data_IF_891198298684
#
_entry.id   IF_891198298684
#
_cell.length_a   1.000
_cell.length_b   1.000
_cell.length_c   1.000
_cell.angle_alpha   90.00
_cell.angle_beta   90.00
_cell.angle_gamma   90.00
#
_symmetry.space_group_name_H-M   'P 1'
#
loop_
_entity.id
_entity.type
_entity.pdbx_description
1 polymer ?
#
# COMPACT_ATOMS: atom_id res chain seq x y z
N UNK A 1 -28.00 21.86 15.93
CA UNK A 1 -28.27 21.11 14.90
C UNK A 1 -26.38 21.35 14.45
N UNK A 2 -25.41 20.54 14.44
CA UNK A 2 -24.22 20.66 14.91
C UNK A 2 -24.04 20.67 13.11
N UNK A 3 -23.03 21.57 12.96
CA UNK A 3 -22.51 21.72 11.58
C UNK A 3 -20.96 21.51 11.21
N UNK A 4 -20.43 20.77 10.57
CA UNK A 4 -19.08 20.39 10.15
C UNK A 4 -18.43 21.09 9.05
N UNK A 5 -17.82 21.65 9.00
CA UNK A 5 -17.12 22.92 7.57
C UNK A 5 -15.75 22.12 7.71
N UNK A 6 -15.54 22.29 6.55
CA UNK A 6 -14.24 21.11 6.03
C UNK A 6 -13.83 22.55 4.33
N UNK A 7 -12.62 22.77 4.73
CA UNK A 7 -11.98 24.06 4.08
C UNK A 7 -10.94 23.39 3.48
N UNK A 8 -10.73 22.98 2.41
CA UNK A 8 -9.40 22.35 1.76
C UNK A 8 -8.68 23.15 0.47
N UNK A 9 -8.84 24.76 0.94
CA UNK A 9 -8.67 25.69 -0.80
C UNK A 9 -6.77 26.01 0.15
N UNK A 10 -6.59 25.42 0.84
CA UNK A 10 -5.29 25.60 0.98
C UNK A 10 -4.56 24.60 0.49
N UNK A 11 -4.83 23.33 0.32
CA UNK A 11 -4.31 22.66 -0.49
C UNK A 11 -3.31 22.72 -1.44
N UNK A 12 -2.60 21.89 -1.54
CA UNK A 12 -1.55 21.94 -3.39
C UNK A 12 -1.29 20.91 -3.20
N UNK A 13 -1.44 20.35 -4.28
CA UNK A 13 -0.80 18.96 -4.81
C UNK A 13 0.55 18.54 -4.15
N UNK A 14 0.71 17.56 -3.57
CA UNK A 14 1.93 16.79 -2.64
C UNK A 14 2.64 16.02 -3.59
N UNK A 15 3.84 16.02 -3.58
CA UNK A 15 4.73 15.23 -4.49
C UNK A 15 6.01 14.62 -3.23
N UNK A 16 6.07 13.22 -3.06
CA UNK A 16 7.08 12.82 -1.87
C UNK A 16 7.24 11.04 -2.36
N UNK A 17 8.53 10.78 -1.67
CA UNK A 17 9.33 9.06 -2.34
C UNK A 17 8.82 8.81 -0.57
N UNK A 18 8.56 7.46 -0.65
CA UNK A 18 9.00 6.55 0.38
C UNK A 18 9.60 5.45 -0.18
N UNK A 19 10.93 5.31 0.11
CA UNK A 19 11.79 4.82 -0.34
C UNK A 19 12.03 2.65 0.42
N UNK A 20 11.50 2.73 1.57
CA UNK A 20 12.18 1.88 2.51
C UNK A 20 9.90 1.20 3.26
N UNK A 21 10.16 -0.27 3.53
CA UNK A 21 9.25 -0.34 4.48
C UNK A 21 8.51 0.25 5.70
N UNK A 22 8.51 1.50 6.22
CA UNK A 22 8.09 1.88 7.65
C UNK A 22 8.51 3.93 7.13
N UNK A 23 8.96 3.64 6.02
CA UNK A 23 9.09 5.54 5.65
C UNK A 23 7.77 6.04 5.35
N UNK A 24 7.47 7.38 5.52
CA UNK A 24 5.94 8.25 6.08
C UNK A 24 6.42 9.35 5.69
N UNK A 25 5.42 10.05 5.29
CA UNK A 25 5.29 11.24 4.55
C UNK A 25 3.80 11.90 5.63
N UNK A 26 4.06 13.14 5.88
CA UNK A 26 2.66 13.69 6.80
C UNK A 26 2.60 14.78 5.80
N UNK A 27 1.03 15.54 5.70
CA UNK A 27 0.87 16.82 4.98
C UNK A 27 -0.48 16.84 5.65
N UNK A 28 -0.53 18.48 5.46
CA UNK A 28 -2.04 19.03 5.55
C UNK A 28 -2.64 18.52 4.85
N UNK A 29 -4.18 18.08 4.50
CA UNK A 29 -5.27 18.06 3.65
C UNK A 29 -6.09 19.10 3.86
N UNK A 30 -6.56 19.84 4.97
CA UNK A 30 -7.23 20.72 5.29
C UNK A 30 -7.58 21.35 6.60
N UNK A 31 -8.46 22.07 7.31
CA UNK A 31 -8.89 22.19 8.59
C UNK A 31 -10.48 21.75 8.51
N UNK A 32 -10.70 21.28 9.43
CA UNK A 32 -12.24 21.42 10.21
C UNK A 32 -12.91 22.05 11.12
N UNK A 33 -13.96 22.63 11.18
CA UNK A 33 -14.31 23.44 12.10
C UNK A 33 -15.93 22.99 12.19
N UNK A 34 -15.82 22.39 13.61
CA UNK A 34 -17.40 22.04 14.58
C UNK A 34 -18.23 23.20 14.78
N UNK A 35 -19.08 23.84 14.71
CA UNK A 35 -19.93 24.70 14.35
C UNK A 35 -21.22 24.27 15.17
N UNK A 36 -21.37 24.75 16.52
CA UNK A 36 -22.69 24.25 16.96
C UNK A 36 -23.59 25.49 17.51
N UNK A 37 -24.31 25.83 16.84
CA UNK A 37 -25.84 27.29 17.24
C UNK A 37 -25.86 27.16 18.33
N UNK A 38 -26.26 26.05 19.43
CA UNK A 38 -26.79 26.17 20.41
C UNK A 38 -25.85 26.38 21.60
N UNK A 39 -25.17 27.41 21.88
CA UNK A 39 -24.42 27.55 22.69
C UNK A 39 -23.70 28.50 23.43
N UNK A 40 -23.94 28.50 25.04
CA UNK A 40 -23.81 29.68 25.99
C UNK A 40 -23.63 29.16 27.52
N UNK A 41 -23.26 30.20 28.29
CA UNK A 41 -24.02 29.56 29.54
C UNK A 41 -25.24 29.81 30.00
N UNK A 42 -25.92 28.58 30.36
CA UNK A 42 -26.90 28.60 31.39
C UNK A 42 -28.07 27.33 31.12
N UNK A 43 -28.87 27.01 31.37
CA UNK A 43 -29.96 26.04 31.18
C UNK A 43 -30.76 25.28 29.96
N UNK A 44 -30.02 26.19 28.77
CA UNK A 44 -30.46 26.04 27.46
C UNK A 44 -29.26 25.45 26.77
N UNK A 45 -28.13 25.72 26.97
CA UNK A 45 -26.92 24.91 26.27
C UNK A 45 -27.23 23.68 26.65
N UNK A 46 -27.18 22.96 25.39
CA UNK A 46 -27.05 21.41 25.75
C UNK A 46 -26.06 20.60 25.39
N UNK A 47 -25.24 21.73 24.39
CA UNK A 47 -23.84 21.03 23.88
C UNK A 47 -24.79 19.97 22.52
N UNK A 48 -23.43 19.35 22.36
CA UNK A 48 -23.95 18.45 21.34
C UNK A 48 -24.79 17.00 21.87
N UNK A 49 -25.76 16.20 21.67
CA UNK A 49 -26.32 15.69 21.93
C UNK A 49 -26.03 14.10 21.02
N UNK A 50 -26.31 13.46 21.51
CA UNK A 50 -26.05 11.63 20.42
C UNK A 50 -27.03 11.71 19.79
N UNK A 51 -28.24 12.12 19.64
CA UNK A 51 -29.00 12.43 18.71
C UNK A 51 -28.52 13.32 17.62
N UNK A 52 -27.76 14.24 17.66
CA UNK A 52 -26.87 15.43 16.28
C UNK A 52 -25.71 14.62 15.60
N UNK A 53 -25.02 13.42 16.40
CA UNK A 53 -23.69 12.81 16.29
C UNK A 53 -24.22 11.92 15.28
N UNK A 54 -25.62 11.04 14.90
CA UNK A 54 -26.08 10.11 14.15
C UNK A 54 -26.20 10.91 12.62
N UNK A 55 -25.43 9.84 11.73
CA UNK A 55 -25.65 10.61 10.20
C UNK A 55 -24.36 12.06 9.94
N UNK A 56 -23.06 12.42 10.49
CA UNK A 56 -22.40 12.94 9.81
C UNK A 56 -22.11 12.75 8.86
N UNK A 57 -21.49 11.40 8.27
CA UNK A 57 -21.31 11.05 7.23
C UNK A 57 -19.78 11.85 6.62
N UNK A 58 -19.15 11.82 7.85
CA UNK A 58 -17.64 12.58 7.50
C UNK A 58 -16.66 11.72 6.41
N UNK A 59 -16.88 12.02 5.67
CA UNK A 59 -15.72 11.65 4.40
C UNK A 59 -14.15 12.23 3.69
N UNK A 60 -13.35 11.22 3.87
CA UNK A 60 -12.09 12.20 2.88
C UNK A 60 -12.10 11.23 1.81
N UNK A 61 -11.64 12.07 0.39
CA UNK A 61 -11.59 11.43 -0.76
C UNK A 61 -10.32 12.20 -1.16
N UNK A 62 -9.33 11.62 -1.05
CA UNK A 62 -7.92 11.59 -1.48
C UNK A 62 -7.32 10.85 -2.91
N UNK A 63 -6.67 11.59 -3.46
CA UNK A 63 -6.92 11.18 -5.23
C UNK A 63 -5.00 11.21 -5.18
N UNK A 64 -4.77 9.86 -5.81
CA UNK A 64 -3.22 9.39 -6.06
C UNK A 64 -3.04 8.58 -7.60
N UNK A 65 -1.55 10.02 -7.93
CA UNK A 65 -1.62 9.52 -9.57
C UNK A 65 -0.05 8.17 -9.39
N UNK A 66 0.66 8.56 -8.84
CA UNK A 66 1.69 7.32 -8.51
C UNK A 66 1.87 6.86 -7.43
N UNK A 67 2.62 5.61 -7.45
CA UNK A 67 2.33 4.76 -7.97
C UNK A 67 1.36 3.71 -8.68
N UNK A 68 0.14 4.74 -8.43
CA UNK A 68 -1.03 3.61 -8.85
C UNK A 68 -1.28 3.51 -9.92
N UNK A 69 -0.50 4.14 -11.27
CA UNK A 69 -0.24 4.03 -12.47
C UNK A 69 -1.42 4.84 -13.20
N UNK A 70 -2.35 4.80 -12.40
CA UNK A 70 -3.55 5.89 -12.49
C UNK A 70 -4.12 6.56 -11.58
N UNK A 71 -4.99 7.76 -11.76
CA UNK A 71 -5.44 8.88 -10.63
C UNK A 71 -6.62 7.51 -10.24
N UNK A 72 -6.26 7.37 -8.56
CA UNK A 72 -7.25 6.52 -7.79
C UNK A 72 -7.49 7.40 -6.80
N UNK A 73 -9.09 6.98 -6.34
CA UNK A 73 -9.73 7.92 -5.39
C UNK A 73 -9.56 6.90 -4.06
N UNK A 74 -9.65 7.33 -2.57
CA UNK A 74 -9.28 6.35 -1.61
C UNK A 74 -10.02 7.17 -0.89
N UNK A 75 -11.18 6.42 -0.31
CA UNK A 75 -12.20 7.40 0.58
C UNK A 75 -11.81 6.52 2.53
N UNK A 76 -11.75 7.34 2.86
CA UNK A 76 -11.57 7.22 4.37
C UNK A 76 -13.17 7.81 5.28
N UNK A 77 -13.80 6.84 6.22
CA UNK A 77 -14.71 7.46 7.05
C UNK A 77 -14.17 7.94 7.94
N UNK A 78 -14.75 9.09 8.99
CA UNK A 78 -14.62 9.37 10.02
C UNK A 78 -15.93 8.98 11.31
N UNK A 79 -15.19 8.33 12.22
CA UNK A 79 -16.52 8.42 13.22
C UNK A 79 -16.32 9.60 13.89
N UNK A 80 -17.41 10.22 14.88
CA UNK A 80 -17.45 11.19 15.27
C UNK A 80 -18.15 10.54 16.75
N UNK A 81 -17.41 10.98 17.80
CA UNK A 81 -17.81 11.18 19.47
C UNK A 81 -18.22 11.91 20.33
N UNK A 82 -19.47 12.32 20.58
CA UNK A 82 -19.16 13.45 21.51
C UNK A 82 -18.72 13.24 23.03
N UNK A 83 -18.55 13.87 23.46
CA UNK A 83 -18.11 13.94 25.24
C UNK A 83 -19.33 14.45 25.99
N UNK A 84 -18.33 14.88 26.88
CA UNK A 84 -19.00 15.39 27.90
C UNK A 84 -19.55 16.98 28.12
N UNK A 85 -20.62 17.89 27.86
CA UNK A 85 -20.70 18.82 27.73
C UNK A 85 -21.17 19.57 29.16
N UNK A 86 -20.35 21.00 28.90
CA UNK A 86 -20.14 22.31 30.12
C UNK A 86 -18.89 21.16 31.04
N UNK A 87 -17.97 20.69 30.81
CA UNK A 87 -16.55 20.41 31.10
C UNK A 87 -15.52 21.19 30.77
N UNK A 88 -14.62 21.16 31.10
CA UNK A 88 -13.12 21.66 30.33
C UNK A 88 -12.42 20.81 29.69
N UNK A 89 -12.82 19.69 29.14
CA UNK A 89 -11.88 18.36 28.46
C UNK A 89 -12.76 18.40 27.14
N UNK A 90 -13.13 17.14 26.53
CA UNK A 90 -13.61 17.21 24.88
C UNK A 90 -14.33 16.94 24.92
N UNK A 91 -15.49 18.26 24.18
CA UNK A 91 -16.85 17.99 23.93
C UNK A 91 -17.01 16.95 22.27
N UNK A 92 -16.19 16.78 21.51
CA UNK A 92 -16.25 16.51 20.25
C UNK A 92 -15.31 15.93 20.09
N UNK A 93 -14.86 14.81 19.42
CA UNK A 93 -13.93 14.31 18.70
C UNK A 93 -14.32 13.18 17.49
N UNK A 94 -13.26 13.44 16.45
CA UNK A 94 -13.24 12.85 15.06
C UNK A 94 -12.03 12.03 14.79
N UNK A 95 -12.61 10.28 15.02
CA UNK A 95 -10.99 9.48 14.92
C UNK A 95 -11.84 8.78 13.48
N UNK A 96 -10.30 8.39 12.95
CA UNK A 96 -10.41 7.25 11.25
C UNK A 96 -9.76 6.14 11.87
N UNK A 97 -10.15 4.97 11.04
CA UNK A 97 -9.36 3.99 11.05
C UNK A 97 -8.45 4.12 9.98
N UNK A 98 -7.13 3.61 10.14
CA UNK A 98 -6.20 3.80 8.68
C UNK A 98 -6.81 2.62 7.60
N UNK A 99 -6.21 3.33 6.22
CA UNK A 99 -6.62 2.38 4.93
C UNK A 99 -5.11 2.09 4.31
N UNK A 100 -5.07 0.80 3.78
CA UNK A 100 -4.42 0.22 3.54
C UNK A 100 -5.00 0.48 1.94
N UNK A 101 -3.67 0.59 1.12
CA UNK A 101 -4.03 1.07 -0.51
C UNK A 101 -2.77 -0.06 -1.06
N UNK A 102 -3.63 -1.30 -1.90
CA UNK A 102 -2.28 -2.09 -2.50
C UNK A 102 -1.95 -1.20 -4.04
N UNK A 103 -0.55 -1.61 -4.06
CA UNK A 103 -0.35 -0.57 -5.88
C UNK A 103 0.97 -1.46 -6.08
N UNK A 104 1.14 -1.30 -7.70
CA UNK A 104 1.92 -2.49 -8.05
C UNK A 104 1.94 -3.99 -7.86
N UNK A 105 2.94 -4.57 -8.22
CA UNK A 105 3.20 -5.77 -7.57
C UNK A 105 3.99 -6.26 -6.22
N UNK A 106 2.59 -6.32 -5.56
CA UNK A 106 2.55 -6.66 -3.97
C UNK A 106 3.15 -5.52 -3.27
N UNK A 107 3.22 -4.28 -3.63
CA UNK A 107 3.20 -2.91 -2.93
C UNK A 107 2.55 -3.10 -1.85
N UNK A 108 2.43 -2.11 -1.07
CA UNK A 108 1.15 -1.55 0.04
C UNK A 108 1.42 -0.26 0.67
N UNK A 109 0.52 0.70 0.76
CA UNK A 109 1.04 1.72 1.86
C UNK A 109 0.23 1.66 2.38
N UNK A 110 -0.31 2.18 4.06
CA UNK A 110 -0.99 2.82 4.59
C UNK A 110 -1.67 4.11 4.82
N UNK A 111 -3.00 4.71 4.38
CA UNK A 111 -3.31 6.20 4.83
C UNK A 111 -3.26 6.17 5.90
N UNK A 112 -3.32 7.23 7.37
CA UNK A 112 -4.09 7.14 8.52
C UNK A 112 -4.19 8.81 8.73
N UNK A 113 -5.48 9.66 9.09
CA UNK A 113 -5.78 10.59 9.46
C UNK A 113 -5.29 11.15 10.95
N UNK A 114 -5.15 12.62 10.95
CA UNK A 114 -4.79 12.45 12.30
C UNK A 114 -6.21 13.07 13.33
N UNK A 115 -6.40 12.29 14.40
CA UNK A 115 -7.36 12.66 15.21
C UNK A 115 -7.66 13.86 15.51
N UNK A 116 -9.31 14.56 15.60
CA UNK A 116 -9.67 15.82 15.89
C UNK A 116 -10.44 15.55 16.89
N UNK A 117 -10.12 16.79 18.01
CA UNK A 117 -10.84 17.06 19.06
C UNK A 117 -10.59 18.18 19.80
N UNK A 118 -12.26 18.61 20.01
CA UNK A 118 -12.73 20.22 20.47
C UNK A 118 -13.24 20.23 21.80
N UNK A 119 -12.95 21.05 22.30
CA UNK A 119 -12.96 21.28 23.96
C UNK A 119 -14.57 22.48 23.96
N UNK A 120 -14.57 23.35 23.27
CA UNK A 120 -16.03 24.44 23.02
C UNK A 120 -16.25 24.03 21.52
N UNK A 121 -17.27 24.96 21.34
CA UNK A 121 -17.60 25.80 19.71
C UNK A 121 -16.98 26.90 19.42
N UNK A 122 -15.58 26.97 20.04
CA UNK A 122 -15.02 28.49 20.00
C UNK A 122 -13.81 28.05 19.48
N UNK A 123 -12.99 27.14 19.63
CA UNK A 123 -11.46 26.60 19.34
C UNK A 123 -11.41 26.73 17.93
N UNK A 124 -11.93 26.87 16.71
CA UNK A 124 -12.15 27.62 15.71
C UNK A 124 -11.61 26.41 14.78
N UNK A 125 -11.04 26.60 13.65
CA UNK A 125 -10.56 25.30 12.04
C UNK A 125 -9.54 24.95 13.41
N UNK A 126 -9.76 23.33 13.13
CA UNK A 126 -8.44 22.88 13.62
C UNK A 126 -7.55 21.86 12.29
N UNK A 127 -6.39 22.37 12.15
CA UNK A 127 -5.70 21.54 10.96
C UNK A 127 -5.63 20.01 11.36
N UNK A 128 -6.03 19.59 9.53
CA UNK A 128 -6.43 17.85 9.44
C UNK A 128 -5.49 17.33 8.87
N UNK A 129 -4.70 16.57 9.04
CA UNK A 129 -3.34 15.96 8.68
C UNK A 129 -3.62 14.77 8.14
N UNK A 130 -2.96 14.13 7.04
CA UNK A 130 -2.97 12.85 6.47
C UNK A 130 -1.21 12.25 6.25
N UNK A 131 -1.39 11.12 6.64
CA UNK A 131 0.00 10.54 6.64
C UNK A 131 0.07 9.18 6.00
N UNK A 132 1.46 9.27 5.08
CA UNK A 132 1.13 8.18 4.63
C UNK A 132 2.64 7.11 4.58
N UNK A 133 1.85 6.15 4.86
CA UNK A 133 3.43 5.11 5.21
C UNK A 133 3.56 3.96 4.51
N UNK A 134 4.47 3.97 4.20
CA UNK A 134 5.25 2.15 2.91
C UNK A 134 5.08 1.50 3.82
N UNK A 135 4.45 0.13 3.75
CA UNK A 135 4.40 -1.06 4.39
C UNK A 135 5.08 -2.18 4.47
N UNK A 136 5.09 -1.95 2.17
CA UNK A 136 5.54 -3.03 1.66
C UNK A 136 5.73 -2.39 0.53
N UNK A 137 7.04 -2.96 0.07
CA UNK A 137 7.88 -1.73 -1.63
C UNK A 137 7.12 -3.02 -2.61
N UNK A 138 6.99 -2.40 -3.96
CA UNK A 138 6.34 -3.24 -4.80
C UNK A 138 7.74 -3.99 -5.19
N UNK A 139 7.27 -5.38 -5.88
CA UNK A 139 8.59 -6.27 -6.26
C UNK A 139 9.18 -6.19 -7.48
N UNK A 140 10.20 -5.65 -7.73
CA UNK A 140 10.97 -5.54 -9.05
C UNK A 140 10.43 -6.82 -9.81
N UNK A 141 9.84 -7.16 -10.86
CA UNK A 141 9.46 -8.19 -11.96
C UNK A 141 11.15 -8.39 -12.27
N UNK A 142 12.07 -9.53 -12.04
CA UNK A 142 12.80 -10.07 -12.50
C UNK A 142 13.16 -9.33 -14.05
N UNK A 143 13.79 -8.48 -14.07
CA UNK A 143 14.14 -8.26 -15.83
C UNK A 143 14.94 -9.33 -16.42
N UNK A 144 13.71 -10.07 -17.33
CA UNK A 144 14.36 -11.05 -18.37
C UNK A 144 15.77 -10.73 -18.60
N UNK A 145 16.92 -11.73 -18.45
CA UNK A 145 17.80 -11.19 -18.76
C UNK A 145 17.74 -10.79 -20.40
N UNK A 146 18.37 -9.31 -20.95
CA UNK A 146 18.94 -9.62 -22.32
C UNK A 146 19.00 -10.87 -23.03
N UNK A 147 18.47 -10.50 -24.23
CA UNK A 147 19.23 -11.66 -25.02
C UNK A 147 20.24 -11.90 -24.83
N UNK A 148 20.82 -12.96 -24.91
CA UNK A 148 21.91 -13.25 -24.94
C UNK A 148 22.58 -12.90 -26.37
N UNK A 149 23.37 -11.54 -26.27
CA UNK A 149 23.88 -11.54 -27.35
C UNK A 149 24.21 -12.50 -28.49
N UNK A 150 23.00 -11.90 -29.82
CA UNK A 150 23.17 -13.12 -30.99
C UNK A 150 24.24 -13.41 -31.17
N UNK A 151 25.23 -14.81 -31.04
CA UNK A 151 26.51 -14.45 -31.30
C UNK A 151 26.04 -14.98 -33.19
N UNK A 152 27.02 -13.40 -33.47
CA UNK A 152 27.31 -13.80 -35.24
C UNK A 152 28.19 -15.14 -35.20
N UNK A 153 27.29 -15.78 -36.05
CA UNK A 153 28.11 -16.74 -36.36
C UNK A 153 29.63 -17.69 -36.89
N UNK A 154 30.43 -17.34 -35.35
CA UNK A 154 31.53 -17.39 -35.30
C UNK A 154 31.82 -18.89 -35.90
N UNK A 155 32.99 -19.06 -36.71
CA UNK A 155 32.76 -20.37 -37.42
C UNK A 155 32.95 -21.39 -36.56
N UNK A 156 32.48 -22.65 -37.01
CA UNK A 156 32.20 -23.68 -35.94
C UNK A 156 33.43 -24.64 -35.74
N UNK A 157 33.76 -23.98 -34.28
CA UNK A 157 34.29 -24.73 -33.42
C UNK A 157 34.68 -26.06 -33.37
N UNK A 158 35.28 -27.27 -34.07
CA UNK A 158 35.43 -28.84 -33.69
C UNK A 158 35.55 -29.06 -32.60
N UNK A 159 34.18 -29.08 -31.49
CA UNK A 159 34.43 -29.41 -30.64
C UNK A 159 34.97 -30.83 -30.66
N UNK A 160 36.09 -31.09 -29.94
CA UNK A 160 36.33 -32.59 -29.75
C UNK A 160 35.39 -33.57 -29.24
N UNK A 161 34.87 -34.39 -29.81
CA UNK A 161 34.14 -35.10 -29.09
C UNK A 161 34.47 -35.84 -27.79
N UNK A 162 33.86 -36.40 -26.63
CA UNK A 162 34.76 -36.85 -25.58
C UNK A 162 34.06 -38.46 -26.05
N UNK A 163 35.35 -39.07 -26.69
CA UNK A 163 36.06 -40.36 -26.26
C UNK A 163 35.03 -41.50 -25.96
N UNK A 164 33.86 -41.50 -26.52
CA UNK A 164 32.74 -42.12 -26.73
C UNK A 164 32.41 -43.05 -27.22
N UNK A 165 33.43 -42.91 -28.51
CA UNK A 165 33.13 -44.13 -30.24
C UNK A 165 34.31 -45.03 -29.70
N UNK A 166 35.07 -45.06 -28.50
CA UNK A 166 36.05 -46.11 -28.37
C UNK A 166 36.07 -47.34 -27.48
N UNK A 167 34.75 -46.75 -27.12
CA UNK A 167 34.00 -48.40 -25.99
C UNK A 167 32.69 -49.06 -26.52
N UNK A 168 32.36 -48.34 -27.99
CA UNK A 168 31.56 -49.54 -29.21
C UNK A 168 32.66 -50.66 -29.61
N UNK A 169 33.81 -50.44 -29.52
CA UNK A 169 34.49 -51.41 -30.67
C UNK A 169 35.12 -52.57 -29.98
N UNK A 170 35.46 -52.24 -28.65
CA UNK A 170 35.91 -53.48 -28.13
C UNK A 170 35.02 -54.74 -27.12
N UNK A 171 33.54 -54.51 -27.43
CA UNK A 171 32.50 -54.95 -26.68
C UNK A 171 31.94 -56.47 -28.34
N UNK A 172 32.70 -56.53 -29.21
CA UNK A 172 32.13 -57.22 -30.35
C UNK A 172 33.39 -58.53 -30.76
N UNK A 173 34.82 -58.28 -29.69
CA UNK A 173 35.39 -59.19 -30.04
C UNK A 173 35.28 -60.23 -28.60
N UNK A 174 34.96 -60.08 -27.99
CA UNK A 174 33.99 -61.23 -26.51
C UNK A 174 32.84 -62.52 -27.27
N UNK A 175 32.64 -62.24 -28.11
CA UNK A 175 31.07 -63.46 -29.03
C UNK A 175 31.46 -64.36 -29.70
N UNK A 176 32.86 -64.43 -30.31
CA UNK A 176 33.57 -65.56 -31.25
C UNK A 176 34.25 -66.65 -30.35
N UNK A 177 34.25 -66.16 -29.13
CA UNK A 177 34.99 -67.89 -28.63
C UNK A 177 34.16 -68.64 -27.98
N UNK A 178 33.03 -68.73 -27.66
CA UNK A 178 32.30 -69.82 -27.20
C UNK A 178 31.40 -71.40 -28.19
N UNK A 179 31.86 -70.81 -29.33
CA UNK A 179 31.19 -72.35 -30.05
C UNK A 179 32.46 -73.20 -30.03
N UNK A 180 33.04 -73.96 -29.15
CA UNK A 180 33.10 -74.74 -29.40
C UNK A 180 32.88 -76.31 -28.06
N UNK A 181 32.46 -77.21 -29.04
CA UNK A 181 32.62 -78.71 -28.38
C UNK A 181 30.81 -78.50 -27.91
N UNK A 182 29.69 -79.21 -28.65
CA UNK A 182 29.05 -80.36 -28.07
C UNK A 182 29.29 -81.42 -29.43
N UNK A 183 29.94 -82.21 -29.62
CA UNK A 183 29.38 -83.37 -30.55
C UNK A 183 29.73 -84.77 -29.79
N UNK A 184 29.30 -85.48 -29.71
CA UNK A 184 29.15 -87.04 -30.05
C UNK A 184 29.77 -87.90 -29.04
N UNK A 185 29.17 -88.92 -28.10
CA UNK A 185 29.41 -89.92 -28.57
C UNK A 185 27.64 -90.99 -27.96
#
# INVERSE_FOLDING_TARGET
>A
MLDVVFATSAFTTQSFTLGTAGDSFSFQIGTVNFREPNTGPGKGNTGIRDAETDELDVSVFLTFADPLGSIREVRTAGIATPGLIDDATVDFSLTWSPLDVAFGDGGLFQISLGALSFVNNNEGAKALNATVTMLTLPQLLPVSPAPAPEQEAGEPNAVPEPGSLALLGLGLAGLGALRRKQRAA
#
